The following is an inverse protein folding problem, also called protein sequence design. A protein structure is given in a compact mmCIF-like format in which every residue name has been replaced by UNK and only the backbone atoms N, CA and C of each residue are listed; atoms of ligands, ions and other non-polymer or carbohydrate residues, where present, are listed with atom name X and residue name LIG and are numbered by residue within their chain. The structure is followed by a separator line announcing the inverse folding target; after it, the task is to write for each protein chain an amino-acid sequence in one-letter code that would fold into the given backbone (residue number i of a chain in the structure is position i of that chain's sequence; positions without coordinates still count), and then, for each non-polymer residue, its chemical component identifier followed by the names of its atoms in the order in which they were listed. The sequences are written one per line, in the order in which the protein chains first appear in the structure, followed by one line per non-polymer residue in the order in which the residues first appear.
data_IF_769732708562
#
_entry.id   IF_769732708562
#
_cell.length_a   1.000
_cell.length_b   1.000
_cell.length_c   1.000
_cell.angle_alpha   90.00
_cell.angle_beta   90.00
_cell.angle_gamma   90.00
#
_symmetry.space_group_name_H-M   'P 1'
#
loop_
_entity.id
_entity.type
_entity.pdbx_description
1 polymer ?
#
# COMPACT_ATOMS: atom_id res chain seq x y z
N UNK A 1 12.72 -0.81 0.89
CA UNK A 1 11.50 -0.70 -0.13
C UNK A 1 12.18 -0.01 -1.17
N UNK A 2 11.58 -0.19 -2.28
CA UNK A 2 11.93 -0.22 -3.83
C UNK A 2 10.94 0.69 -4.65
N UNK A 3 11.49 1.47 -5.37
CA UNK A 3 11.12 2.67 -6.02
C UNK A 3 10.28 1.75 -8.06
N UNK A 4 9.27 1.45 -7.50
CA UNK A 4 9.00 0.65 -8.79
C UNK A 4 8.75 2.18 -10.28
N UNK A 5 7.94 2.25 -9.98
CA UNK A 5 7.11 3.66 -10.84
C UNK A 5 5.93 4.94 -10.10
N UNK A 6 6.20 5.66 -11.04
CA UNK A 6 4.95 6.65 -11.20
C UNK A 6 3.84 6.65 -12.16
N UNK A 7 2.46 6.24 -12.13
CA UNK A 7 1.40 6.26 -13.11
C UNK A 7 0.40 7.19 -12.94
N UNK A 8 0.19 8.09 -13.87
CA UNK A 8 -0.41 9.57 -13.32
C UNK A 8 -0.62 9.75 -12.09
N UNK A 9 -1.29 9.62 -11.34
CA UNK A 9 -1.54 10.75 -9.50
C UNK A 9 -1.29 9.28 -8.92
N UNK A 10 -0.52 8.02 -9.06
CA UNK A 10 0.27 7.22 -8.46
C UNK A 10 1.34 6.82 -8.23
N UNK A 11 1.95 6.21 -6.91
CA UNK A 11 3.29 5.98 -6.37
C UNK A 11 2.99 4.18 -6.29
N UNK A 12 4.01 3.90 -7.37
CA UNK A 12 4.04 2.52 -6.73
C UNK A 12 5.56 2.18 -6.38
N UNK A 13 5.42 1.07 -5.27
CA UNK A 13 6.88 0.97 -4.65
C UNK A 13 6.48 -0.86 -4.08
N UNK A 14 7.46 -1.47 -3.66
CA UNK A 14 7.51 -2.85 -3.13
C UNK A 14 8.47 -3.37 -2.07
N UNK A 15 8.12 -4.08 -1.07
CA UNK A 15 9.58 -4.39 -0.58
C UNK A 15 9.64 -6.07 -1.00
N UNK A 16 10.53 -6.61 -0.64
CA UNK A 16 11.22 -7.95 -0.72
C UNK A 16 11.69 -8.14 -2.67
N UNK A 17 12.34 -7.11 -3.36
CA UNK A 17 12.99 -6.96 -4.41
C UNK A 17 14.30 -6.15 -4.32
N UNK A 18 15.01 -6.20 -5.57
CA UNK A 18 15.19 -7.85 -6.02
C UNK A 18 15.42 -9.25 -5.07
N UNK A 19 15.56 -8.99 -3.80
CA UNK A 19 15.89 -10.12 -3.19
C UNK A 19 14.75 -10.29 -2.10
N UNK A 20 13.81 -11.25 -1.72
CA UNK A 20 12.76 -11.01 -0.82
C UNK A 20 13.08 -10.58 0.47
N UNK A 21 14.74 -11.14 0.86
CA UNK A 21 15.17 -10.32 2.18
C UNK A 21 15.34 -9.35 2.62
N UNK A 22 15.24 -8.41 1.83
CA UNK A 22 15.06 -6.49 1.61
C UNK A 22 13.97 -6.65 1.95
N UNK A 23 13.05 -6.80 2.63
CA UNK A 23 11.91 -6.19 2.98
C UNK A 23 10.44 -6.98 3.63
N UNK A 24 10.21 -6.89 4.61
CA UNK A 24 8.93 -7.94 5.25
C UNK A 24 7.76 -7.03 4.65
N UNK A 25 6.61 -7.92 4.88
CA UNK A 25 5.20 -7.33 4.99
C UNK A 25 5.05 -6.00 5.56
N UNK A 26 5.48 -6.12 6.55
CA UNK A 26 5.32 -5.35 8.06
C UNK A 26 6.04 -4.01 7.53
N UNK A 27 7.10 -4.49 7.15
CA UNK A 27 8.09 -2.62 7.03
C UNK A 27 6.92 -1.87 5.79
N UNK A 28 6.74 -2.68 4.57
CA UNK A 28 5.98 -2.07 3.69
C UNK A 28 4.46 -1.32 4.53
N UNK A 29 4.00 -2.29 5.37
CA UNK A 29 2.72 -1.71 6.08
C UNK A 29 2.83 -0.61 6.93
N UNK A 30 4.23 -0.47 7.67
CA UNK A 30 4.81 0.74 7.89
C UNK A 30 5.53 1.66 7.81
N UNK A 31 5.78 1.53 6.35
CA UNK A 31 6.17 2.74 5.54
C UNK A 31 4.63 3.52 4.85
N UNK A 32 3.74 2.10 4.46
CA UNK A 32 2.33 3.07 3.93
C UNK A 32 1.55 3.86 5.47
N UNK A 33 2.14 3.63 6.59
CA UNK A 33 1.39 4.46 8.09
C UNK A 33 2.20 5.51 7.99
N UNK A 34 3.56 5.69 7.73
CA UNK A 34 4.33 6.80 7.99
C UNK A 34 3.68 7.75 6.81
N UNK A 35 3.63 7.56 5.47
CA UNK A 35 3.42 7.70 4.18
C UNK A 35 1.90 8.35 4.99
N UNK A 36 1.07 7.85 5.06
CA UNK A 36 -0.48 8.33 5.74
C UNK A 36 -0.20 9.05 6.64
N UNK A 37 0.43 9.39 7.58
CA UNK A 37 0.53 10.27 9.04
C UNK A 37 1.22 11.06 8.25
N UNK A 38 2.50 11.15 7.15
CA UNK A 38 2.59 12.61 6.75
C UNK A 38 1.90 13.12 5.93
N UNK A 39 1.01 13.06 5.22
CA UNK A 39 -0.35 13.10 4.45
C UNK A 39 -1.81 13.91 5.37
N UNK A 40 -2.08 13.21 6.27
CA UNK A 40 -2.63 13.88 7.52
C UNK A 40 -1.94 15.06 7.96
N UNK A 41 -0.89 15.52 8.05
CA UNK A 41 -0.09 16.24 8.84
C UNK A 41 -0.07 17.70 8.04
N UNK A 42 0.38 17.12 6.27
CA UNK A 42 0.26 18.12 5.43
C UNK A 42 -1.03 18.44 5.40
N UNK A 43 -2.06 17.74 4.93
CA UNK A 43 -3.22 18.48 5.03
C UNK A 43 -3.85 19.04 5.98
N UNK A 44 -3.73 18.88 6.96
CA UNK A 44 -3.43 19.89 8.39
C UNK A 44 -3.26 21.36 8.02
N UNK A 45 -1.67 21.18 8.08
CA UNK A 45 -0.77 22.52 7.42
C UNK A 45 -1.25 23.56 6.71
N UNK A 46 -2.08 22.81 5.41
CA UNK A 46 -2.76 23.35 4.07
C UNK A 46 -3.86 23.62 4.73
N UNK A 47 -4.96 23.18 5.30
CA UNK A 47 -6.11 23.48 5.93
C UNK A 47 -5.86 24.69 6.84
N UNK A 48 -4.77 24.96 7.80
CA UNK A 48 -4.89 25.87 8.37
C UNK A 48 -4.36 27.25 7.65
N UNK A 49 -3.74 26.88 6.16
CA UNK A 49 -3.12 28.33 5.30
C UNK A 49 -4.61 28.47 4.60
N UNK A 50 -5.20 28.11 4.52
CA UNK A 50 -6.97 28.12 3.73
C UNK A 50 -6.58 27.71 2.29
N UNK A 51 -5.60 26.61 2.14
CA UNK A 51 -5.06 26.01 1.00
C UNK A 51 -5.35 24.85 0.61
N UNK A 52 -5.91 24.23 -0.61
CA UNK A 52 -6.10 23.03 -1.09
C UNK A 52 -5.01 21.94 -0.85
N UNK A 53 -5.19 20.92 -0.22
CA UNK A 53 -4.04 19.73 -0.32
C UNK A 53 -4.68 18.85 -0.85
N UNK A 54 -3.23 17.81 -0.98
CA UNK A 54 -3.73 16.56 -1.84
C UNK A 54 -4.06 15.52 -0.09
N UNK A 55 -4.56 14.73 -0.96
CA UNK A 55 -4.92 13.65 -0.09
C UNK A 55 -4.73 12.03 -0.86
N UNK A 56 -4.68 11.05 -0.46
CA UNK A 56 -4.31 9.63 -0.76
C UNK A 56 -4.96 8.42 -0.09
N UNK A 57 -4.95 7.56 -0.98
CA UNK A 57 -5.47 6.34 -0.62
C UNK A 57 -4.50 5.41 -0.77
N UNK A 58 -4.52 3.96 -0.20
CA UNK A 58 -3.29 3.40 0.00
C UNK A 58 -3.92 1.85 -0.04
N UNK A 59 -3.22 0.83 -1.32
CA UNK A 59 -3.13 -0.42 -1.08
C UNK A 59 -2.04 -1.53 -1.17
N UNK A 60 -2.11 -2.54 -0.28
CA UNK A 60 -1.13 -3.04 -0.31
C UNK A 60 -1.42 -4.88 0.01
N UNK A 61 -0.61 -5.29 -0.85
CA UNK A 61 -1.11 -7.23 -1.40
C UNK A 61 0.37 -7.79 -1.38
N UNK A 62 0.26 -8.61 -0.67
CA UNK A 62 1.77 -9.97 -0.71
C UNK A 62 1.67 -11.05 -1.47
N UNK A 63 2.22 -11.44 -2.55
CA UNK A 63 2.43 -12.71 -3.47
C UNK A 63 3.46 -12.66 -4.18
N UNK A 64 3.64 -13.51 -4.97
CA UNK A 64 4.90 -13.60 -5.71
C UNK A 64 4.11 -12.80 -7.16
N UNK A 65 5.41 -12.59 -7.49
CA UNK A 65 5.83 -11.00 -8.65
C UNK A 65 6.48 -11.30 -9.73
N UNK A 66 6.73 -11.06 -10.66
CA UNK A 66 7.84 -10.99 -11.84
C UNK A 66 8.27 -9.71 -11.99
N UNK A 67 9.91 -9.97 -11.68
CA UNK A 67 10.31 -8.68 -12.18
C UNK A 67 11.60 -8.88 -13.00
N UNK A 68 11.68 -7.51 -13.58
CA UNK A 68 12.82 -7.35 -14.91
C UNK A 68 12.64 -6.29 -15.66
N UNK A 69 14.00 -6.33 -16.65
CA UNK A 69 14.46 -4.85 -17.45
C UNK A 69 13.26 -4.63 -18.59
N UNK A 70 12.50 -3.79 -18.88
CA UNK A 70 12.30 -3.99 -20.41
C UNK A 70 12.66 -2.90 -20.96
N UNK A 71 12.96 -2.89 -22.38
CA UNK A 71 13.53 -2.07 -23.32
C UNK A 71 14.51 -2.43 -24.05
N UNK A 72 15.56 -2.56 -24.62
CA UNK A 72 16.46 -2.29 -25.22
C UNK A 72 17.21 -1.30 -25.53
N UNK A 73 16.78 0.05 -25.61
CA UNK A 73 17.05 1.11 -25.75
C UNK A 73 16.61 2.30 -24.45
N UNK A 74 15.94 2.09 -24.04
CA UNK A 74 15.32 2.72 -22.99
C UNK A 74 14.96 1.80 -22.07
N UNK A 75 16.20 1.26 -21.23
CA UNK A 75 15.71 0.20 -20.10
C UNK A 75 14.95 0.89 -18.98
N UNK A 76 13.92 0.12 -18.30
CA UNK A 76 13.17 0.10 -17.39
C UNK A 76 12.55 -1.20 -16.70
N UNK A 77 12.95 -1.14 -15.45
CA UNK A 77 13.42 -1.99 -14.36
C UNK A 77 11.74 -1.68 -13.87
N UNK A 78 10.51 -2.73 -13.85
CA UNK A 78 9.73 -3.43 -14.17
C UNK A 78 9.16 -4.63 -13.08
N UNK A 79 7.49 -4.63 -12.45
CA UNK A 79 7.02 -5.94 -11.73
C UNK A 79 5.67 -5.74 -12.75
N UNK A 80 5.37 -7.52 -12.91
CA UNK A 80 4.16 -7.88 -13.11
C UNK A 80 3.64 -8.95 -12.41
N UNK A 81 2.22 -9.20 -12.67
CA UNK A 81 1.55 -10.80 -12.51
C UNK A 81 0.37 -9.97 -11.41
N UNK A 82 -0.33 -10.72 -10.45
CA UNK A 82 -1.49 -10.81 -10.18
C UNK A 82 -1.35 -10.06 -8.90
N UNK A 83 -0.15 -10.27 -8.34
CA UNK A 83 -0.39 -9.48 -7.11
C UNK A 83 -0.11 -8.09 -7.34
N UNK A 84 0.66 -7.94 -8.25
CA UNK A 84 1.08 -6.09 -9.10
C UNK A 84 -0.92 -5.58 -9.13
N UNK A 85 -1.35 -6.39 -9.74
CA UNK A 85 -2.69 -6.27 -10.03
C UNK A 85 -3.99 -6.11 -8.72
N UNK A 86 -3.80 -6.95 -8.17
CA UNK A 86 -4.52 -7.28 -6.58
C UNK A 86 -3.99 -6.39 -5.64
N UNK A 87 -3.20 -5.56 -5.62
CA UNK A 87 -2.57 -4.74 -4.92
C UNK A 87 -3.46 -3.78 -5.64
N UNK A 88 -3.23 -3.00 -6.54
CA UNK A 88 -3.79 -1.91 -7.16
C UNK A 88 -5.39 -2.05 -7.05
N UNK A 89 -6.15 -3.35 -6.95
CA UNK A 89 -7.18 -3.45 -6.41
C UNK A 89 -7.42 -2.90 -4.66
N UNK A 90 -6.70 -3.34 -3.76
CA UNK A 90 -7.16 -2.87 -2.84
C UNK A 90 -6.54 -1.39 -2.39
N UNK A 91 -5.87 -0.73 -3.66
CA UNK A 91 -5.87 0.95 -3.49
C UNK A 91 -7.23 1.39 -3.93
N UNK A 92 -7.61 0.94 -5.16
CA UNK A 92 -9.23 1.57 -5.82
C UNK A 92 -10.08 1.12 -4.75
N UNK A 93 -10.16 0.06 -4.50
CA UNK A 93 -11.35 -0.46 -3.23
C UNK A 93 -11.14 0.89 -1.92
N UNK A 94 -9.94 0.97 -1.28
CA UNK A 94 -9.90 1.59 -0.47
C UNK A 94 -10.42 2.81 -0.19
N UNK A 95 -10.29 3.78 0.82
CA UNK A 95 -10.69 4.87 1.70
C UNK A 95 -9.55 6.12 1.56
N UNK A 96 -9.82 7.32 1.33
CA UNK A 96 -8.56 8.08 1.42
C UNK A 96 -8.38 8.64 2.53
N UNK A 97 -7.02 8.55 3.12
CA UNK A 97 -6.58 8.72 4.46
C UNK A 97 -6.33 7.28 4.93
N UNK A 98 -6.87 6.19 4.51
CA UNK A 98 -6.67 4.66 5.12
C UNK A 98 -5.59 3.89 4.21
N UNK A 99 -5.04 2.88 5.04
CA UNK A 99 -4.19 1.88 4.75
C UNK A 99 -4.75 0.66 4.70
N UNK A 100 -5.27 0.35 3.52
CA UNK A 100 -6.20 -0.86 2.99
C UNK A 100 -5.56 -2.11 2.60
N UNK A 101 -5.50 -3.13 3.18
CA UNK A 101 -4.84 -4.55 3.07
C UNK A 101 -5.65 -5.66 2.67
N UNK A 102 -4.82 -6.08 1.87
CA UNK A 102 -5.65 -7.92 1.32
C UNK A 102 -5.64 -8.99 2.74
N UNK A 103 -6.57 -9.58 2.68
CA UNK A 103 -6.16 -10.71 3.61
C UNK A 103 -5.11 -11.60 3.92
N UNK A 104 -4.41 -11.76 2.84
CA UNK A 104 -2.88 -12.29 2.66
C UNK A 104 -1.94 -11.45 2.99
N UNK A 105 -1.81 -10.24 3.05
CA UNK A 105 -1.01 -9.10 3.65
C UNK A 105 -1.83 -9.78 5.33
N UNK A 106 -2.56 -9.03 5.71
CA UNK A 106 -3.56 -9.54 6.84
C UNK A 106 -2.78 -10.51 7.76
N UNK A 107 -2.50 -11.99 7.08
CA UNK A 107 -2.41 -13.09 8.00
C UNK A 107 -0.92 -12.93 8.18
N UNK A 108 0.03 -12.42 7.28
CA UNK A 108 1.32 -12.27 7.35
C UNK A 108 1.84 -11.18 8.98
N UNK A 109 0.99 -10.14 9.08
CA UNK A 109 1.35 -8.62 9.97
C UNK A 109 0.19 -8.98 11.01
N UNK A 110 -0.75 -9.70 11.26
CA UNK A 110 -1.61 -9.51 12.45
C UNK A 110 -1.42 -9.84 13.63
N UNK A 111 -0.17 -9.95 13.88
CA UNK A 111 0.59 -10.80 15.24
C UNK A 111 1.46 -9.29 15.37
N UNK A 112 2.11 -8.58 14.65
CA UNK A 112 3.37 -7.84 14.46
C UNK A 112 2.36 -6.49 15.65
N UNK A 113 4.08 -6.44 16.48
CA UNK A 113 3.43 -5.75 17.52
C UNK A 113 3.40 -4.25 16.73
N UNK A 114 2.34 -3.18 17.79
CA UNK A 114 1.78 -1.89 16.76
C UNK A 114 1.09 -1.41 15.87
N UNK A 115 0.60 -2.56 15.36
CA UNK A 115 -0.56 -2.53 14.60
C UNK A 115 -1.86 -2.92 14.75
N UNK A 116 -2.97 -2.15 14.12
CA UNK A 116 -4.34 -2.37 14.62
C UNK A 116 -4.76 -2.42 13.05
N UNK A 117 -5.86 -3.39 13.77
CA UNK A 117 -6.51 -3.56 11.81
C UNK A 117 -8.34 -4.04 12.35
N UNK A 118 -8.92 -3.08 11.64
CA UNK A 118 -10.10 -3.27 11.05
C UNK A 118 -10.86 -3.61 10.26
N UNK A 119 -11.48 -4.81 10.17
CA UNK A 119 -12.08 -5.37 9.06
C UNK A 119 -12.98 -4.96 8.19
N UNK A 120 -12.88 -5.27 7.12
CA UNK A 120 -14.31 -4.73 6.29
C UNK A 120 -15.05 -5.83 5.67
N UNK A 121 -14.58 -6.69 5.61
CA UNK A 121 -15.34 -8.09 4.97
C UNK A 121 -15.01 -8.24 3.86
N UNK A 122 -16.05 -8.85 2.96
CA UNK A 122 -16.03 -9.09 1.49
C UNK A 122 -16.36 -7.80 0.47
N UNK A 123 -15.22 -7.67 -0.02
CA UNK A 123 -15.27 -6.60 -0.83
C UNK A 123 -15.28 -7.01 -2.39
N UNK A 124 -16.45 -6.22 -3.52
CA UNK A 124 -15.78 -6.64 -4.31
C UNK A 124 -14.63 -6.21 -5.13
N UNK A 125 -13.87 -6.61 -6.01
CA UNK A 125 -12.79 -6.19 -6.75
C UNK A 125 -12.74 -6.73 -7.72
N UNK A 126 -12.83 -5.83 -8.65
CA UNK A 126 -12.91 -5.99 -10.30
C UNK A 126 -12.42 -7.11 -10.98
N UNK A 127 -12.80 -7.87 -11.51
CA UNK A 127 -11.90 -8.95 -11.78
C UNK A 127 -11.39 -10.42 -10.99
N UNK A 128 -11.77 -9.90 -9.32
CA UNK A 128 -11.20 -10.76 -8.26
C UNK A 128 -12.74 -11.23 -7.83
N UNK A 129 -13.47 -10.95 -7.94
CA UNK A 129 -14.73 -10.97 -6.85
C UNK A 129 -14.64 -10.45 -5.55
N UNK A 130 -15.28 -11.07 -4.51
CA UNK A 130 -15.21 -10.62 -3.04
C UNK A 130 -13.77 -11.13 -2.76
N UNK A 131 -13.30 -9.99 -2.01
CA UNK A 131 -11.69 -10.14 -1.05
C UNK A 131 -12.22 -9.92 0.18
N UNK A 132 -12.00 -10.57 0.96
CA UNK A 132 -11.88 -10.05 2.79
C UNK A 132 -10.44 -9.19 2.51
N UNK A 133 -10.83 -7.66 3.11
CA UNK A 133 -10.32 -6.40 3.51
C UNK A 133 -10.49 -6.06 4.59
N UNK A 134 -9.15 -5.37 4.86
CA UNK A 134 -9.01 -4.66 6.54
C UNK A 134 -8.15 -3.37 6.03
N UNK A 135 -8.33 -2.59 7.02
CA UNK A 135 -8.07 -1.66 7.34
C UNK A 135 -6.67 -1.52 8.64
N UNK A 136 -5.71 -0.95 7.94
CA UNK A 136 -4.84 -0.91 9.10
C UNK A 136 -4.09 0.28 9.63
N UNK A 137 -3.79 0.91 10.91
CA UNK A 137 -3.75 1.69 12.19
C UNK A 137 -2.57 1.59 12.89
N UNK A 138 -1.70 2.54 13.48
CA UNK A 138 -1.14 2.20 14.02
C UNK A 138 -1.49 1.90 15.53
N UNK A 139 -0.99 1.12 16.42
CA UNK A 139 -1.81 1.08 17.88
C UNK A 139 -0.67 2.48 18.56
N UNK A 140 -1.28 3.66 18.48
CA UNK A 140 -0.56 4.53 19.20
C UNK A 140 -1.34 4.48 20.38
N UNK A 141 -0.96 4.01 21.80
CA UNK A 141 -1.09 4.52 22.66
C UNK A 141 -0.87 5.33 23.39
N UNK A 142 -2.11 6.13 23.84
CA UNK A 142 -1.97 7.58 24.10
C UNK A 142 -0.84 7.28 25.23
N UNK A 143 0.19 8.05 25.15
CA UNK A 143 1.36 8.23 26.23
C UNK A 143 0.86 9.91 26.57
#
# INVERSE_FOLDING_TARGET
MEKIKTIGDAYMAAGGLPDPQLGSPADVVRAALEMQAFMKRYKSERDNQGKPAFEMRLGIHTGPVVAGIVGVKKFQYDIWGDTVNTASRMESSGEVGQVNISEATYALVKDEPGLTFTARGKVQAKGKGEMEMYFVGSATGTR
#
